data_IF_174927368032
#
_entry.id   IF_174927368032
#
_cell.length_a   1.000
_cell.length_b   1.000
_cell.length_c   1.000
_cell.angle_alpha   90.00
_cell.angle_beta   90.00
_cell.angle_gamma   90.00
#
_symmetry.space_group_name_H-M   'P 1'
#
loop_
_entity.id
_entity.type
_entity.pdbx_description
1 polymer ?
#
# COMPACT_ATOMS: atom_id res chain seq x y z
N UNK A 1 -5.28 11.43 -9.56
CA UNK A 1 -5.54 12.83 -8.84
C UNK A 1 -5.57 13.40 -10.06
N UNK A 2 -6.51 13.72 -10.82
CA UNK A 2 -6.17 14.58 -12.33
C UNK A 2 -6.42 16.00 -11.65
N UNK A 3 -7.81 16.45 -10.57
CA UNK A 3 -7.88 17.37 -10.05
C UNK A 3 -6.90 18.03 -9.43
N UNK A 4 -5.93 17.15 -8.34
CA UNK A 4 -4.67 17.78 -7.75
C UNK A 4 -3.91 17.94 -8.81
N UNK A 5 -2.88 17.37 -9.55
CA UNK A 5 -2.35 17.61 -10.71
C UNK A 5 -2.58 18.84 -11.73
N UNK A 6 -3.99 18.96 -12.15
CA UNK A 6 -4.21 20.29 -12.90
C UNK A 6 -3.42 21.54 -11.83
N UNK A 7 -4.07 21.46 -10.92
CA UNK A 7 -4.13 22.58 -9.44
C UNK A 7 -2.63 22.55 -8.77
N UNK A 8 -1.92 21.90 -9.24
CA UNK A 8 -0.86 22.19 -8.33
C UNK A 8 -0.69 21.33 -6.99
N UNK A 9 -1.59 20.87 -6.13
CA UNK A 9 -2.01 20.17 -5.06
C UNK A 9 -0.68 19.54 -5.10
N UNK A 10 -0.48 19.67 -3.88
CA UNK A 10 0.71 18.46 -2.89
C UNK A 10 0.15 17.64 -2.50
N UNK A 11 0.06 16.12 -3.07
CA UNK A 11 -0.57 15.06 -2.21
C UNK A 11 -1.81 15.42 -1.97
N UNK A 12 -2.71 15.92 -2.48
CA UNK A 12 -4.00 16.22 -1.69
C UNK A 12 -5.21 16.05 -3.49
N UNK A 13 -5.80 15.85 -3.32
CA UNK A 13 -7.22 16.37 -4.00
C UNK A 13 -7.06 17.96 -3.82
N UNK A 14 -8.37 18.77 -5.10
CA UNK A 14 -9.06 20.24 -4.73
C UNK A 14 -9.68 20.23 -3.23
N UNK A 15 -10.55 19.50 -2.63
CA UNK A 15 -10.97 19.52 -1.14
C UNK A 15 -9.63 19.09 0.06
N UNK A 16 -8.20 19.05 -0.76
CA UNK A 16 -7.27 19.01 0.23
C UNK A 16 -7.39 17.57 1.24
N UNK A 17 -7.88 16.51 0.39
CA UNK A 17 -7.79 15.19 0.63
C UNK A 17 -6.97 14.39 0.50
N UNK A 18 -5.81 14.04 1.37
CA UNK A 18 -4.75 12.96 0.75
C UNK A 18 -5.19 11.62 0.98
N UNK A 19 -5.85 11.04 -0.17
CA UNK A 19 -6.00 9.71 -0.21
C UNK A 19 -5.30 8.71 -0.12
N UNK A 20 -4.18 8.91 -0.07
CA UNK A 20 -3.47 7.85 0.23
C UNK A 20 -3.32 7.88 2.16
N UNK A 21 -2.94 8.87 2.95
CA UNK A 21 -3.63 8.79 4.51
C UNK A 21 -4.67 8.55 4.52
N UNK A 22 -5.66 9.08 3.81
CA UNK A 22 -6.87 9.16 4.31
C UNK A 22 -7.79 8.59 3.22
N UNK A 23 -8.18 7.37 2.98
CA UNK A 23 -9.06 6.86 2.19
C UNK A 23 -10.44 6.71 2.50
N UNK A 24 -11.24 7.67 1.84
CA UNK A 24 -12.69 7.42 1.73
C UNK A 24 -13.39 6.73 0.96
N UNK A 25 -12.81 5.71 0.75
CA UNK A 25 -14.10 4.97 0.07
C UNK A 25 -15.60 4.77 -0.20
N UNK A 26 -16.12 4.96 1.14
CA UNK A 26 -17.48 5.28 1.42
C UNK A 26 -18.02 6.16 0.85
N UNK A 27 -17.19 7.20 0.27
CA UNK A 27 -18.13 8.41 0.33
C UNK A 27 -17.78 9.21 -1.14
N UNK A 28 -19.05 9.29 -2.07
CA UNK A 28 -18.43 9.73 -3.32
C UNK A 28 -18.68 10.98 -3.43
N UNK A 29 -19.17 11.86 -2.46
CA UNK A 29 -19.37 13.32 -2.38
C UNK A 29 -18.02 13.76 -1.77
N UNK A 30 -17.69 13.16 -0.64
CA UNK A 30 -16.36 13.83 -0.18
C UNK A 30 -14.62 13.48 -0.87
N UNK A 31 -14.84 12.00 -1.67
CA UNK A 31 -13.56 11.69 -2.44
C UNK A 31 -13.79 10.96 -3.53
N UNK A 32 -14.65 11.40 -4.74
CA UNK A 32 -14.89 10.70 -5.47
C UNK A 32 -14.08 9.34 -6.37
N UNK A 33 -12.76 10.00 -6.08
CA UNK A 33 -11.57 9.46 -6.89
C UNK A 33 -11.27 7.71 -5.65
N UNK A 34 -11.85 8.56 -4.51
CA UNK A 34 -11.40 7.20 -3.38
C UNK A 34 -12.13 6.17 -3.29
N UNK A 35 -14.03 6.74 -3.44
CA UNK A 35 -15.15 5.98 -3.82
C UNK A 35 -15.02 4.92 -5.18
N UNK A 36 -14.73 5.50 -6.08
CA UNK A 36 -14.15 4.72 -7.27
C UNK A 36 -13.37 3.76 -7.01
N UNK A 37 -12.07 4.13 -6.80
CA UNK A 37 -11.58 2.69 -6.17
C UNK A 37 -11.82 1.65 -5.70
N UNK A 38 -12.44 1.99 -4.69
CA UNK A 38 -13.17 1.11 -3.58
C UNK A 38 -14.20 0.09 -4.18
N UNK A 39 -15.29 0.98 -4.58
CA UNK A 39 -15.86 0.14 -5.74
C UNK A 39 -15.38 -1.12 -7.14
N UNK A 40 -14.23 -0.59 -7.91
CA UNK A 40 -13.69 -1.36 -8.52
C UNK A 40 -12.94 -2.12 -7.78
N UNK A 41 -12.17 -2.46 -6.81
CA UNK A 41 -11.48 -3.10 -5.88
C UNK A 41 -12.20 -4.08 -5.45
N UNK A 42 -13.85 -3.89 -5.15
CA UNK A 42 -14.58 -4.38 -4.19
C UNK A 42 -15.21 -5.38 -5.18
N UNK A 43 -15.29 -4.91 -6.71
CA UNK A 43 -15.63 -6.31 -7.65
C UNK A 43 -14.60 -7.13 -8.36
N UNK A 44 -13.46 -6.85 -8.38
CA UNK A 44 -12.14 -7.29 -9.08
C UNK A 44 -12.07 -8.49 -8.08
N UNK A 45 -11.90 -7.67 -6.67
CA UNK A 45 -11.02 -8.32 -5.54
C UNK A 45 -9.41 -8.79 -5.82
N UNK A 46 -8.79 -7.64 -5.58
CA UNK A 46 -7.47 -7.99 -6.10
C UNK A 46 -6.24 -9.10 -5.44
N UNK A 47 -5.59 -9.69 -5.77
CA UNK A 47 -4.93 -10.75 -4.99
C UNK A 47 -3.60 -9.76 -4.95
N UNK A 48 -3.06 -8.45 -5.52
CA UNK A 48 -2.20 -8.21 -5.39
C UNK A 48 -2.33 -6.44 -5.56
N UNK A 49 -2.22 -5.38 -4.66
CA UNK A 49 -1.78 -4.33 -4.74
C UNK A 49 -0.67 -3.34 -4.50
N UNK A 50 -0.14 -2.49 -5.28
CA UNK A 50 0.77 -1.90 -5.65
C UNK A 50 0.94 -0.02 -5.42
N UNK A 51 1.30 0.13 -4.64
CA UNK A 51 1.67 1.87 -4.94
C UNK A 51 2.56 2.68 -5.28
N UNK A 52 2.74 3.12 -6.20
CA UNK A 52 4.30 4.11 -6.54
C UNK A 52 3.48 5.75 -6.11
N UNK A 53 4.68 5.99 -5.54
CA UNK A 53 4.65 7.36 -4.93
C UNK A 53 6.45 7.68 -5.43
N UNK A 54 6.45 9.19 -6.15
CA UNK A 54 7.49 10.21 -7.11
C UNK A 54 7.10 10.99 -5.84
N UNK A 55 8.74 11.35 -5.61
CA UNK A 55 9.14 12.51 -4.93
C UNK A 55 10.29 12.90 -5.63
N UNK A 56 10.52 14.53 -5.54
CA UNK A 56 11.35 15.36 -6.08
C UNK A 56 12.57 15.50 -5.26
N UNK A 57 12.16 16.04 -3.81
CA UNK A 57 13.20 16.97 -2.29
C UNK A 57 13.32 15.15 -1.36
N UNK A 58 12.67 14.09 -1.12
CA UNK A 58 12.62 13.26 -0.29
C UNK A 58 13.58 12.17 -0.55
N UNK A 59 15.21 12.26 0.01
CA UNK A 59 15.69 10.88 0.18
C UNK A 59 16.16 10.36 -1.24
N UNK A 60 17.00 10.50 -2.07
CA UNK A 60 17.36 10.12 -3.36
C UNK A 60 17.54 9.34 -3.65
N UNK A 61 16.60 7.95 -3.44
CA UNK A 61 16.32 6.28 -3.37
C UNK A 61 15.53 5.85 -3.35
N UNK A 62 15.36 4.88 -4.31
CA UNK A 62 13.77 4.14 -4.99
C UNK A 62 14.04 3.11 -3.58
N UNK A 63 13.08 2.87 -3.00
CA UNK A 63 12.71 2.09 -1.48
C UNK A 63 11.64 1.50 -1.07
N UNK A 64 11.19 0.35 -1.40
CA UNK A 64 9.81 0.12 -0.76
C UNK A 64 9.40 0.33 0.64
N UNK A 65 8.20 0.40 1.26
CA UNK A 65 7.39 0.27 2.38
C UNK A 65 6.99 -1.23 2.58
N UNK A 66 8.01 -1.58 3.36
CA UNK A 66 7.75 -3.28 3.27
C UNK A 66 6.71 -2.95 4.96
N UNK A 67 6.10 -4.33 4.32
CA UNK A 67 4.51 -5.16 5.18
C UNK A 67 5.27 -5.98 5.60
N UNK A 68 5.17 -6.43 6.88
CA UNK A 68 5.68 -7.88 8.05
C UNK A 68 4.82 -8.82 7.42
N UNK A 69 5.34 -9.60 7.30
CA UNK A 69 4.52 -11.30 6.97
C UNK A 69 3.22 -11.58 8.01
N UNK A 70 3.47 -11.26 9.40
CA UNK A 70 2.54 -11.26 10.68
C UNK A 70 1.39 -10.97 10.22
N UNK A 71 0.93 -9.46 9.39
CA UNK A 71 -0.50 -9.27 8.70
C UNK A 71 -0.83 -9.97 7.74
N UNK A 72 -0.03 -11.13 7.67
CA UNK A 72 -0.95 -12.01 6.07
C UNK A 72 -1.26 -13.09 6.97
N UNK A 73 -2.51 -13.58 6.85
CA UNK A 73 -2.93 -14.67 7.78
C UNK A 73 -2.58 -15.84 6.65
N UNK A 74 -2.27 -16.04 5.25
CA UNK A 74 -2.35 -17.45 4.51
C UNK A 74 -0.48 -17.55 4.45
N UNK A 75 -0.73 -18.77 5.04
CA UNK A 75 0.63 -19.00 4.54
C UNK A 75 1.82 -19.23 3.07
N UNK A 76 0.90 -19.11 2.09
CA UNK A 76 1.08 -18.91 0.62
C UNK A 76 1.38 -17.43 0.79
N UNK A 77 0.61 -16.87 1.21
CA UNK A 77 0.53 -14.92 0.74
C UNK A 77 1.93 -14.58 1.83
N UNK A 78 2.02 -14.59 3.01
CA UNK A 78 3.11 -14.66 4.00
C UNK A 78 4.37 -15.33 3.13
N UNK A 79 4.31 -16.09 2.59
CA UNK A 79 5.82 -16.40 1.37
C UNK A 79 5.78 -15.72 0.20
N UNK A 80 4.87 -15.48 -0.36
CA UNK A 80 5.18 -14.42 -1.36
C UNK A 80 5.36 -13.13 -1.04
N UNK A 81 4.58 -12.77 0.13
CA UNK A 81 5.25 -10.94 0.47
C UNK A 81 6.65 -11.20 1.13
N UNK A 82 7.37 -12.28 1.92
CA UNK A 82 8.18 -12.40 2.15
C UNK A 82 9.27 -12.61 0.76
N UNK A 83 8.93 -12.83 -0.32
CA UNK A 83 9.72 -13.20 -1.31
C UNK A 83 9.52 -11.83 -2.04
N UNK A 84 8.64 -11.00 -1.96
CA UNK A 84 8.39 -9.43 -2.80
C UNK A 84 8.93 -8.21 -1.87
N UNK A 85 9.25 -8.88 -0.73
CA UNK A 85 9.79 -7.84 0.34
C UNK A 85 11.21 -8.03 -0.06
N UNK A 86 12.01 -9.23 -0.06
CA UNK A 86 13.40 -9.54 0.12
C UNK A 86 13.84 -9.05 -1.73
N UNK A 87 12.95 -9.53 -2.78
CA UNK A 87 13.31 -9.10 -4.15
C UNK A 87 13.53 -7.54 -4.55
N UNK A 88 12.41 -6.75 -3.64
CA UNK A 88 12.26 -5.41 -3.83
C UNK A 88 13.63 -4.57 -3.25
N UNK A 89 14.18 -5.25 -1.78
CA UNK A 89 14.69 -4.37 -1.54
C UNK A 89 16.22 -4.93 -1.60
N UNK A 90 16.83 -6.06 -2.59
CA UNK A 90 18.21 -6.57 -3.42
C UNK A 90 17.87 -5.49 -4.37
N UNK A 91 16.80 -5.17 -5.39
CA UNK A 91 16.62 -4.27 -6.42
C UNK A 91 16.80 -2.77 -5.86
N UNK A 92 16.45 -2.39 -4.32
CA UNK A 92 17.06 -1.30 -3.87
C UNK A 92 18.02 -0.93 -3.40
N UNK A 93 19.41 -1.82 -3.33
CA UNK A 93 20.14 -1.72 -3.10
C UNK A 93 20.12 -1.84 -1.11
N UNK A 94 19.33 -3.07 -0.90
CA UNK A 94 19.25 -2.93 0.36
C UNK A 94 18.29 -1.78 1.21
N UNK A 95 18.05 -1.09 0.45
CA UNK A 95 17.05 0.00 1.31
C UNK A 95 16.11 0.10 0.87
N UNK A 96 14.99 0.23 2.47
CA UNK A 96 13.66 -0.20 2.86
C UNK A 96 12.99 0.85 3.52
N UNK A 97 12.19 1.28 3.72
CA UNK A 97 11.17 1.42 4.92
C UNK A 97 10.53 0.74 6.01
N UNK A 98 10.35 0.92 6.93
CA UNK A 98 10.16 0.14 7.97
C UNK A 98 8.91 1.04 8.71
N UNK A 99 8.30 1.74 8.25
CA UNK A 99 6.95 2.70 9.34
C UNK A 99 6.06 2.25 9.67
N UNK A 100 4.65 2.10 10.60
CA UNK A 100 4.12 1.83 10.79
C UNK A 100 2.85 2.49 10.36
N UNK A 101 3.08 3.71 9.75
CA UNK A 101 2.24 4.64 9.30
C UNK A 101 1.60 4.03 8.06
N UNK A 102 2.07 2.91 7.27
CA UNK A 102 1.59 2.59 5.96
C UNK A 102 0.88 1.56 6.45
N UNK A 103 0.75 0.93 7.95
CA UNK A 103 -0.79 -0.13 8.68
C UNK A 103 -1.66 0.46 8.85
N UNK A 104 -1.43 1.76 9.36
CA UNK A 104 -2.77 2.53 9.67
C UNK A 104 -4.20 1.94 8.90
N UNK A 105 -5.10 1.48 9.15
CA UNK A 105 -6.82 1.29 9.20
C UNK A 105 -7.04 1.82 8.24
N UNK A 106 -7.20 3.51 7.82
CA UNK A 106 -7.64 4.07 6.96
C UNK A 106 -6.84 4.42 5.57
N UNK A 107 -6.03 3.34 5.40
CA UNK A 107 -5.35 3.06 4.02
C UNK A 107 -5.72 2.40 3.13
N UNK A 108 -5.72 2.43 2.06
CA UNK A 108 -6.60 1.41 0.95
C UNK A 108 -5.77 0.05 0.98
N UNK A 109 -4.56 0.33 0.74
CA UNK A 109 -3.51 -0.92 1.36
C UNK A 109 -3.94 -1.97 2.89
N UNK A 110 -4.67 -0.88 3.52
CA UNK A 110 -4.61 -1.98 4.98
C UNK A 110 -5.83 -2.36 4.95
N UNK A 111 -7.05 -1.78 4.07
CA UNK A 111 -8.15 -1.91 3.96
C UNK A 111 -8.74 -3.46 2.52
N UNK A 112 -7.58 -3.61 1.66
CA UNK A 112 -7.59 -4.13 1.00
C UNK A 112 -6.94 -5.93 1.63
N UNK A 113 -5.99 -5.45 2.06
CA UNK A 113 -5.19 -6.95 2.80
C UNK A 113 -6.60 -7.15 3.89
N UNK A 114 -7.36 -5.89 4.68
CA UNK A 114 -7.86 -6.99 6.08
C UNK A 114 -9.42 -7.16 5.35
N UNK A 115 -9.86 -7.00 4.26
CA UNK A 115 -11.30 -7.44 4.02
C UNK A 115 -11.34 -8.52 2.53
N UNK A 116 -10.11 -8.48 1.99
CA UNK A 116 -9.55 -9.56 0.84
C UNK A 116 -8.81 -10.56 1.14
N UNK A 117 -7.68 -9.77 2.09
CA UNK A 117 -6.56 -11.47 2.18
C UNK A 117 -5.30 -10.87 0.78
N UNK A 118 -5.55 -9.20 0.17
CA UNK A 118 -4.95 -8.93 -0.89
C UNK A 118 -3.21 -8.48 -0.34
N UNK A 119 -2.32 -9.14 -1.24
CA UNK A 119 -0.88 -8.67 -0.74
C UNK A 119 -0.50 -7.36 -1.40
N UNK A 120 0.08 -6.59 -0.48
CA UNK A 120 0.03 -5.05 -0.33
C UNK A 120 1.29 -5.09 -0.52
N UNK A 121 1.63 -3.74 -1.76
CA UNK A 121 2.83 -2.70 -1.52
C UNK A 121 2.50 -2.13 -1.16
N UNK A 122 2.45 -1.17 0.26
CA UNK A 122 1.41 0.16 0.11
C UNK A 122 2.25 1.38 -0.39
N UNK A 123 3.24 1.52 -0.30
CA UNK A 123 4.17 2.51 -0.94
C UNK A 123 5.40 2.11 -1.29
N UNK A 124 5.75 2.66 -3.03
CA UNK A 124 7.22 2.27 -3.00
C UNK A 124 7.41 3.87 -3.70
N UNK A 125 8.27 4.26 -3.47
CA UNK A 125 8.93 5.41 -3.49
C UNK A 125 9.78 5.50 -5.00
N UNK A 126 9.47 6.29 -5.46
CA UNK A 126 10.52 6.25 -6.66
C UNK A 126 11.15 7.91 -6.62
N UNK A 127 12.15 8.36 -7.37
CA UNK A 127 12.71 9.81 -7.25
C UNK A 127 12.39 10.39 -8.70
N UNK A 128 11.88 11.56 -8.33
CA UNK A 128 11.88 12.50 -10.05
C UNK A 128 13.04 12.33 -10.95
N UNK A 129 14.17 12.64 -10.27
CA UNK A 129 15.41 12.59 -10.80
C UNK A 129 15.96 11.57 -12.07
N UNK A 130 15.25 10.39 -11.84
CA UNK A 130 15.61 9.24 -12.76
C UNK A 130 14.36 9.62 -13.58
N UNK A 131 14.03 10.76 -13.92
CA UNK A 131 13.20 10.35 -15.13
C UNK A 131 12.10 9.38 -15.35
N UNK A 132 11.27 9.72 -16.43
CA UNK A 132 10.40 9.03 -16.81
C UNK A 132 10.58 7.47 -17.33
N UNK A 133 11.78 7.55 -18.20
CA UNK A 133 12.29 6.04 -18.53
C UNK A 133 13.21 5.36 -17.20
N UNK A 134 13.86 6.14 -16.57
CA UNK A 134 14.09 5.46 -15.14
C UNK A 134 12.84 4.79 -14.78
N UNK A 135 11.96 6.18 -13.82
CA UNK A 135 10.69 5.25 -13.42
C UNK A 135 10.04 4.32 -13.72
N UNK A 136 9.82 4.21 -15.40
CA UNK A 136 9.23 2.95 -15.99
C UNK A 136 9.97 1.97 -15.63
N UNK A 137 11.47 1.88 -15.92
CA UNK A 137 12.08 0.47 -16.06
C UNK A 137 11.66 0.07 -14.42
N UNK A 138 12.10 1.32 -13.76
CA UNK A 138 12.02 0.28 -12.30
C UNK A 138 10.61 0.25 -11.77
N UNK A 139 9.09 0.65 -12.20
CA UNK A 139 8.39 -0.16 -11.88
C UNK A 139 8.17 -1.21 -13.04
N UNK A 140 8.46 -1.10 -14.09
CA UNK A 140 8.71 -2.37 -14.63
C UNK A 140 9.35 -3.79 -13.86
N UNK A 141 10.53 -3.81 -13.19
CA UNK A 141 11.50 -4.27 -12.50
C UNK A 141 10.51 -4.85 -11.34
N UNK A 142 9.88 -3.89 -10.87
CA UNK A 142 8.81 -4.32 -9.75
C UNK A 142 7.87 -4.83 -9.81
N UNK A 143 6.73 -4.79 -11.01
CA UNK A 143 5.81 -5.62 -11.69
C UNK A 143 6.34 -7.20 -11.73
N UNK A 144 7.41 -7.28 -12.61
CA UNK A 144 8.33 -8.58 -12.54
C UNK A 144 8.46 -9.33 -11.46
N UNK A 145 9.06 -8.51 -10.76
CA UNK A 145 8.88 -9.40 -9.09
C UNK A 145 8.19 -10.10 -8.45
N UNK A 146 7.11 -8.88 -8.99
CA UNK A 146 5.52 -9.46 -8.30
C UNK A 146 5.13 -10.64 -9.21
N UNK A 147 5.34 -10.38 -10.93
CA UNK A 147 4.61 -11.46 -11.47
C UNK A 147 5.38 -12.83 -11.30
N UNK A 148 6.72 -13.01 -11.03
CA UNK A 148 7.64 -14.21 -10.57
C UNK A 148 7.22 -14.39 -9.33
N UNK A 149 6.83 -13.81 -8.36
CA UNK A 149 6.63 -14.55 -7.25
C UNK A 149 5.40 -15.15 -7.37
N UNK A 150 4.27 -14.38 -8.25
CA UNK A 150 3.19 -15.32 -7.63
C UNK A 150 3.38 -16.94 -8.84
N UNK A 151 3.98 -16.86 -9.80
CA UNK A 151 4.61 -17.54 -10.87
C UNK A 151 5.43 -18.72 -10.02
N UNK A 152 6.52 -18.31 -9.50
CA UNK A 152 7.25 -19.27 -8.29
C UNK A 152 6.19 -20.15 -7.32
N UNK A 153 5.44 -19.53 -6.21
CA UNK A 153 4.56 -20.13 -5.53
C UNK A 153 3.11 -20.76 -6.42
N UNK A 154 3.11 -20.51 -7.97
CA UNK A 154 2.51 -21.45 -8.47
C UNK A 154 0.96 -20.76 -7.71
N UNK A 155 0.97 -19.93 -8.06
CA UNK A 155 -0.62 -19.40 -8.01
C UNK A 155 -1.13 -19.27 -9.47
N UNK A 156 -2.46 -20.35 -8.85
CA UNK A 156 -3.47 -20.63 -10.22
C UNK A 156 -4.86 -20.47 -10.40
N UNK A 157 -5.03 -19.63 -8.81
CA UNK A 157 -6.64 -19.08 -8.43
C UNK A 157 -6.49 -18.42 -7.73
N UNK A 158 -7.18 -17.56 -7.86
CA UNK A 158 -6.89 -16.16 -6.56
C UNK A 158 -7.52 -16.13 -5.22
N UNK A 159 -8.50 -17.77 -4.76
CA UNK A 159 -9.11 -18.25 -3.60
C UNK A 159 -7.41 -18.83 -2.55
N UNK A 160 -6.53 -18.78 -3.80
CA UNK A 160 -5.27 -19.41 -2.45
C UNK A 160 -4.55 -18.05 -1.97
N UNK A 161 -4.80 -17.08 -2.55
CA UNK A 161 -4.35 -15.51 -2.00
C UNK A 161 -5.30 -15.04 -0.91
N UNK A 162 -7.26 -14.91 -1.57
CA UNK A 162 -7.89 -14.07 -1.15
C UNK A 162 -8.59 -15.07 0.23
N UNK A 163 -8.84 -14.64 1.18
CA UNK A 163 -9.49 -15.40 2.48
C UNK A 163 -11.53 -15.29 2.37
N UNK A 164 -11.89 -16.14 2.18
CA UNK A 164 -12.96 -16.34 2.60
C UNK A 164 -13.68 -17.07 3.85
N UNK A 165 -14.46 -16.54 4.24
CA UNK A 165 -15.17 -15.25 4.05
C UNK A 165 -15.10 -13.74 4.08
N UNK A 166 -14.35 -12.87 3.08
CA UNK A 166 -13.93 -11.73 2.90
C UNK A 166 -14.72 -10.85 4.05
N UNK A 167 -13.74 -11.06 5.05
CA UNK A 167 -14.03 -10.13 6.01
C UNK A 167 -13.55 -9.86 6.90
N UNK A 168 -13.52 -8.88 7.87
CA UNK A 168 -12.78 -8.28 9.44
C UNK A 168 -11.89 -9.55 9.81
N UNK A 169 -10.92 -9.63 9.78
CA UNK A 169 -9.72 -10.26 10.49
C UNK A 169 -10.04 -10.39 11.88
N UNK A 170 -10.48 -11.31 12.83
CA UNK A 170 -10.25 -10.98 14.47
C UNK A 170 -9.00 -10.66 14.80
N UNK A 171 -8.68 -9.63 14.39
CA UNK A 171 -7.24 -9.33 14.80
C UNK A 171 -7.48 -9.81 16.62
N UNK A 172 -6.03 -10.21 17.32
CA UNK A 172 -6.34 -9.87 18.29
C UNK A 172 -5.95 -8.72 18.94
N UNK A 173 -7.16 -8.27 19.86
CA UNK A 173 -7.20 -7.62 20.12
C UNK A 173 -6.03 -6.52 21.01
N UNK A 174 -5.30 -7.20 21.28
CA UNK A 174 -3.25 -6.77 21.59
C UNK A 174 -2.88 -6.37 20.79
N UNK A 175 -2.49 -5.88 19.57
CA UNK A 175 -2.25 -5.13 18.23
C UNK A 175 -2.44 -3.59 18.10
N UNK A 176 -4.16 -3.60 17.89
CA UNK A 176 -4.66 -2.25 18.38
C UNK A 176 -4.21 -1.40 19.11
N UNK A 177 -4.56 -1.66 20.01
CA UNK A 177 -3.90 -1.19 21.49
C UNK A 177 -2.22 -0.26 21.68
N UNK A 178 -1.39 -0.74 20.51
CA UNK A 178 -0.26 -0.67 20.54
C UNK A 178 -0.25 0.93 19.32
N UNK A 179 -1.02 0.39 18.50
CA UNK A 179 -0.82 1.78 16.98
C UNK A 179 -2.02 2.51 18.16
N UNK A 180 -2.69 2.49 18.54
CA UNK A 180 -3.74 3.70 19.32
C UNK A 180 -2.78 4.56 20.16
N UNK A 181 -1.99 3.96 20.66
CA UNK A 181 -0.89 4.78 22.33
C UNK A 181 -0.36 5.43 21.22
N UNK A 182 -0.04 5.22 20.02
CA UNK A 182 1.42 6.15 19.56
C UNK A 182 0.54 7.38 18.75
N UNK A 183 -0.59 7.14 18.31
CA UNK A 183 -1.31 8.35 17.21
C UNK A 183 -2.13 9.36 17.97
N UNK A 184 -2.56 8.90 19.62
CA UNK A 184 -3.31 9.62 20.80
C UNK A 184 -2.06 10.59 21.47
N UNK A 185 -0.94 10.62 20.91
CA UNK A 185 0.09 11.72 21.69
C UNK A 185 0.39 12.43 20.45
N UNK A 186 -0.33 12.82 19.71
CA UNK A 186 -0.25 14.54 19.23
C UNK A 186 -0.15 15.06 20.62
N UNK A 187 1.03 16.40 20.18
CA UNK A 187 1.45 16.96 21.27
C UNK A 187 0.38 18.27 21.31
N UNK A 188 -0.33 18.21 23.04
CA UNK A 188 -0.66 19.31 23.09
C UNK A 188 -0.57 20.95 22.82
N UNK A 189 -0.79 21.27 21.82
CA UNK A 189 -0.56 23.06 21.24
C UNK A 189 -1.05 23.58 22.65
N UNK A 190 0.37 24.05 23.47
CA UNK A 190 -0.66 24.97 24.88
C UNK A 190 -0.59 26.07 23.65
N UNK A 191 -1.52 26.89 24.47
CA UNK A 191 -1.93 28.58 23.85
C UNK A 191 -1.15 29.56 23.99
#
# INVERSE_FOLDING_TARGET
NPDGFTNAMQGSNIKEINFHWKFFGNSKESCPEAYSIWEYCAKIKPIVFFDFHAFTFQDNTARPYLIPTGYYLGSKSKLIQEFINNKLTELCENKFSKNEAILAPNLLATRLRNEFGTITIPKFHLHMKDGIDGTREMSSKCLEIVLNSLSNYKVTNSDEILKMPYGKIKTTQRFFNKVLIIHNKSPIINV
#
